data_IF_453559826548
#
_entry.id   IF_453559826548
#
_cell.length_a   1.000
_cell.length_b   1.000
_cell.length_c   1.000
_cell.angle_alpha   90.00
_cell.angle_beta   90.00
_cell.angle_gamma   90.00
#
_symmetry.space_group_name_H-M   'P 1'
#
loop_
_entity.id
_entity.type
_entity.pdbx_description
1 polymer ?
#
# COMPACT_ATOMS: atom_id res chain seq x y z
N UNK A 1 -14.98 35.58 15.10
CA UNK A 1 -14.31 34.62 15.95
C UNK A 1 -14.26 32.91 15.92
N UNK A 2 -15.76 32.47 14.73
CA UNK A 2 -15.90 31.32 14.99
C UNK A 2 -15.38 30.57 13.52
N UNK A 3 -15.31 31.60 12.42
CA UNK A 3 -15.33 30.59 11.58
C UNK A 3 -13.71 30.38 11.33
N UNK A 4 -12.77 31.34 11.84
CA UNK A 4 -11.41 31.02 11.50
C UNK A 4 -10.90 29.24 12.20
N UNK A 5 -11.43 29.12 13.37
CA UNK A 5 -11.45 27.53 13.77
C UNK A 5 -11.79 27.06 13.21
N UNK A 6 -12.55 26.43 12.30
CA UNK A 6 -13.22 25.65 11.34
C UNK A 6 -12.23 25.59 10.02
N UNK A 7 -11.45 26.65 9.93
CA UNK A 7 -10.64 26.82 8.01
C UNK A 7 -9.18 26.12 9.33
N UNK A 8 -8.94 26.15 10.85
CA UNK A 8 -7.85 25.71 11.31
C UNK A 8 -7.60 24.41 11.37
N UNK A 9 -9.18 23.75 12.00
CA UNK A 9 -9.48 22.26 12.06
C UNK A 9 -9.17 21.38 10.67
N UNK A 10 -9.69 22.46 9.44
CA UNK A 10 -9.59 21.57 7.84
C UNK A 10 -7.85 21.78 7.66
N UNK A 11 -6.71 22.21 8.13
CA UNK A 11 -6.00 22.01 7.85
C UNK A 11 -4.94 21.12 8.59
N UNK A 12 -5.58 21.00 9.83
CA UNK A 12 -5.09 19.44 10.64
C UNK A 12 -5.18 18.50 9.82
N UNK A 13 -3.76 17.78 8.84
CA UNK A 13 -3.64 16.64 8.39
C UNK A 13 -4.67 15.96 9.67
N UNK A 14 -5.27 14.62 8.79
CA UNK A 14 -5.41 13.44 9.45
C UNK A 14 -4.34 12.93 10.32
N UNK A 15 -4.26 12.19 11.31
CA UNK A 15 -3.71 11.81 11.74
C UNK A 15 -2.52 10.85 10.97
N UNK A 16 -3.87 9.78 10.31
CA UNK A 16 -2.84 9.31 9.22
C UNK A 16 -2.26 9.53 8.22
N UNK A 17 -2.13 10.37 8.00
CA UNK A 17 -2.38 11.04 6.64
C UNK A 17 -0.35 12.25 7.01
N UNK A 18 -0.41 12.12 8.47
CA UNK A 18 0.96 12.65 9.09
C UNK A 18 2.17 10.80 9.25
N UNK A 19 1.32 10.05 9.80
CA UNK A 19 1.75 8.60 10.09
C UNK A 19 2.15 8.30 8.23
N UNK A 20 1.73 7.79 7.49
CA UNK A 20 1.94 7.86 6.20
C UNK A 20 3.43 9.10 5.44
N UNK A 21 2.73 10.08 5.93
CA UNK A 21 4.21 11.46 5.51
C UNK A 21 5.39 10.86 6.06
N UNK A 22 5.37 10.29 7.95
CA UNK A 22 6.65 10.40 8.59
C UNK A 22 7.02 8.76 8.00
N UNK A 23 6.70 7.94 7.33
CA UNK A 23 7.18 6.87 6.68
C UNK A 23 7.76 7.44 5.75
N UNK A 24 7.19 8.21 4.57
CA UNK A 24 7.71 8.26 3.62
C UNK A 24 9.09 8.73 4.18
N UNK A 25 9.10 9.88 4.46
CA UNK A 25 10.58 10.87 4.67
C UNK A 25 10.97 10.11 5.59
N UNK A 26 11.43 9.43 6.27
CA UNK A 26 12.20 8.02 7.13
C UNK A 26 12.81 7.14 5.94
N UNK A 27 11.77 6.91 4.80
CA UNK A 27 12.44 6.10 4.27
C UNK A 27 13.03 6.99 2.73
N UNK A 28 12.98 8.33 2.34
CA UNK A 28 13.54 9.24 1.72
C UNK A 28 15.00 9.45 2.49
N UNK A 29 14.93 9.81 3.26
CA UNK A 29 16.31 9.79 4.40
C UNK A 29 17.15 8.84 4.58
N UNK A 30 16.52 7.55 4.58
CA UNK A 30 17.25 6.07 4.64
C UNK A 30 17.70 5.87 3.43
N UNK A 31 17.27 6.44 1.77
CA UNK A 31 18.00 6.14 0.71
C UNK A 31 19.32 7.23 0.46
N UNK A 32 18.76 7.90 1.23
CA UNK A 32 19.80 9.42 1.00
C UNK A 32 21.21 8.91 1.93
N UNK A 33 20.70 8.07 3.10
CA UNK A 33 22.06 8.39 4.40
C UNK A 33 22.85 6.64 4.15
N UNK A 34 22.21 6.12 3.59
CA UNK A 34 22.80 4.15 3.45
C UNK A 34 23.83 4.54 2.88
N UNK A 35 24.04 4.93 1.84
CA UNK A 35 25.14 4.81 0.99
C UNK A 35 26.54 5.88 1.98
N UNK A 36 26.44 6.41 2.61
CA UNK A 36 27.69 7.81 3.33
C UNK A 36 27.53 6.40 4.44
N UNK A 37 26.69 6.31 5.39
CA UNK A 37 26.59 5.15 6.45
C UNK A 37 27.54 3.80 6.39
N UNK A 38 27.15 3.16 4.79
CA UNK A 38 28.07 2.23 4.40
C UNK A 38 29.45 2.05 4.16
N UNK A 39 30.20 3.66 3.39
CA UNK A 39 31.38 4.03 3.58
C UNK A 39 32.18 3.99 4.47
N UNK A 40 31.22 4.79 5.59
CA UNK A 40 32.55 4.98 6.78
C UNK A 40 32.33 3.92 7.85
N UNK A 41 31.81 2.50 7.50
CA UNK A 41 31.75 1.36 8.66
C UNK A 41 32.61 0.48 7.88
N UNK A 42 32.83 0.39 6.06
CA UNK A 42 33.90 -0.26 5.33
C UNK A 42 34.22 0.41 4.96
N UNK A 43 35.41 1.11 4.94
CA UNK A 43 36.25 1.97 3.80
C UNK A 43 36.87 0.77 2.42
N UNK A 44 36.73 -0.12 3.02
CA UNK A 44 37.47 -0.86 1.44
C UNK A 44 36.37 -1.87 1.04
N UNK A 45 34.89 -1.84 1.44
CA UNK A 45 34.15 -1.85 0.67
C UNK A 45 34.06 -1.67 -1.37
N UNK A 46 34.34 -2.11 -1.94
CA UNK A 46 33.94 -1.73 -3.53
C UNK A 46 32.79 -1.07 -3.37
N UNK A 47 32.97 0.50 -4.52
CA UNK A 47 31.90 1.08 -4.78
C UNK A 47 30.51 0.14 -5.29
N UNK A 48 30.65 -1.11 -5.89
CA UNK A 48 29.99 -2.04 -6.38
C UNK A 48 29.22 -2.61 -4.96
N UNK A 49 29.60 -2.40 -3.96
CA UNK A 49 28.59 -3.42 -2.64
C UNK A 49 27.70 -2.21 -2.06
N UNK A 50 28.48 -0.93 -2.20
CA UNK A 50 27.24 -0.01 -1.83
C UNK A 50 25.99 0.18 -2.77
N UNK A 51 26.09 -0.45 -4.26
CA UNK A 51 25.15 -0.22 -5.56
C UNK A 51 23.98 -1.16 -4.56
N UNK A 52 25.02 -2.42 -4.42
CA UNK A 52 23.70 -3.63 -4.16
C UNK A 52 22.96 -3.41 -2.93
N UNK A 53 23.45 -2.69 -1.57
CA UNK A 53 22.67 -2.49 -0.65
C UNK A 53 21.18 -1.43 -1.22
N UNK A 54 21.41 -0.43 -2.34
CA UNK A 54 20.53 0.49 -2.48
C UNK A 54 19.70 -0.20 -3.30
N UNK A 55 20.33 -1.05 -4.51
CA UNK A 55 19.06 -2.04 -5.12
C UNK A 55 18.08 -2.31 -4.47
N UNK A 56 19.07 -2.89 -3.20
CA UNK A 56 17.77 -4.23 -2.38
C UNK A 56 17.02 -2.57 -1.80
N UNK A 57 17.13 -2.00 -1.42
CA UNK A 57 16.49 -0.67 -0.98
C UNK A 57 15.57 -0.15 -1.69
N UNK A 58 15.42 -0.22 -2.52
CA UNK A 58 14.95 0.30 -4.33
C UNK A 58 13.86 -0.42 -4.52
N UNK A 59 14.37 -1.77 -4.12
CA UNK A 59 13.08 -2.94 -4.74
C UNK A 59 12.32 -3.36 -3.70
N UNK A 60 12.69 -2.70 -2.05
CA UNK A 60 11.64 -2.49 -0.75
C UNK A 60 10.76 -1.57 -1.29
N UNK A 61 11.45 -0.17 -1.66
CA UNK A 61 10.21 1.11 -1.59
C UNK A 61 9.31 0.60 -2.86
N UNK A 62 9.86 0.08 -3.83
CA UNK A 62 8.92 -0.02 -5.18
C UNK A 62 8.05 -1.34 -4.81
N UNK A 63 8.04 -2.11 -4.38
CA UNK A 63 7.16 -2.94 -3.38
C UNK A 63 5.80 -1.96 -2.30
N UNK A 64 6.91 -1.46 -1.33
CA UNK A 64 5.86 -0.84 -0.69
C UNK A 64 4.76 0.40 -1.28
N UNK A 65 5.54 1.19 -2.21
CA UNK A 65 5.01 1.91 -2.97
C UNK A 65 3.68 1.14 -4.19
N UNK A 66 3.83 0.16 -5.20
CA UNK A 66 3.10 -0.74 -5.28
C UNK A 66 1.65 -1.58 -4.54
N UNK A 67 2.07 -1.54 -3.53
CA UNK A 67 1.04 -2.43 -1.77
C UNK A 67 0.61 -0.91 -1.77
N UNK A 68 0.93 0.52 -1.28
CA UNK A 68 -0.06 1.28 -1.14
C UNK A 68 -0.36 1.41 -2.54
N UNK A 69 -0.45 1.47 -3.66
CA UNK A 69 -1.19 1.60 -4.52
C UNK A 69 -2.21 1.26 -5.32
N UNK A 70 -1.85 -0.61 -4.63
CA UNK A 70 -2.72 -1.59 -5.68
C UNK A 70 -4.35 -1.47 -4.30
N UNK A 71 -3.89 -0.74 -2.64
CA UNK A 71 -4.80 -0.99 -1.82
C UNK A 71 -5.90 0.36 -2.19
N UNK A 72 -5.15 1.54 -2.33
CA UNK A 72 -5.79 2.64 -2.98
C UNK A 72 -6.73 2.84 -4.29
N UNK A 73 -6.21 1.68 -4.69
CA UNK A 73 -6.99 1.13 -6.42
C UNK A 73 -8.35 0.47 -5.80
N UNK A 74 -8.09 -0.62 -4.97
CA UNK A 74 -8.68 -1.01 -4.35
C UNK A 74 -10.25 -0.48 -3.31
N UNK A 75 -9.51 0.53 -2.28
CA UNK A 75 -10.53 0.84 -1.94
C UNK A 75 -11.85 2.16 -2.72
N UNK A 76 -10.77 2.65 -4.04
CA UNK A 76 -11.76 3.26 -4.59
C UNK A 76 -12.51 2.69 -5.88
N UNK A 77 -12.20 1.56 -6.11
CA UNK A 77 -13.00 0.58 -6.79
C UNK A 77 -14.26 0.10 -5.49
N UNK A 78 -13.90 -0.36 -4.27
CA UNK A 78 -14.94 -0.77 -3.50
C UNK A 78 -15.81 0.54 -3.19
N UNK A 79 -15.26 1.71 -2.85
CA UNK A 79 -16.35 2.82 -2.45
C UNK A 79 -17.17 3.43 -4.31
N UNK A 80 -16.84 2.57 -5.53
CA UNK A 80 -17.15 3.26 -6.94
C UNK A 80 -18.30 2.33 -6.82
N UNK A 81 -18.43 1.02 -6.39
CA UNK A 81 -19.33 0.26 -6.67
C UNK A 81 -20.56 -0.07 -5.30
N UNK A 82 -19.96 0.87 -4.05
CA UNK A 82 -21.15 1.24 -3.15
C UNK A 82 -21.39 0.01 -1.95
N UNK A 83 -20.14 -0.68 -2.14
CA UNK A 83 -20.11 -1.47 -0.91
C UNK A 83 -19.84 -1.39 0.06
N UNK A 84 -20.55 -1.86 1.36
CA UNK A 84 -20.65 -1.68 2.67
C UNK A 84 -18.90 -1.55 2.81
N UNK A 85 -18.13 -1.42 4.29
CA UNK A 85 -17.16 -0.88 4.54
C UNK A 85 -16.37 -2.68 4.90
N UNK A 86 -15.54 -2.58 4.56
CA UNK A 86 -14.52 -4.17 4.64
C UNK A 86 -14.62 -4.95 5.88
N UNK A 87 -14.51 -4.09 7.26
CA UNK A 87 -14.49 -4.46 8.13
C UNK A 87 -16.35 -5.45 8.80
N UNK A 88 -17.38 -4.56 7.92
CA UNK A 88 -18.60 -4.46 8.24
C UNK A 88 -18.75 -5.87 7.52
N UNK A 89 -18.27 -6.08 6.23
CA UNK A 89 -18.33 -7.05 5.10
C UNK A 89 -18.09 -8.64 5.92
N UNK A 90 -16.92 -8.62 6.38
CA UNK A 90 -16.58 -10.02 7.60
C UNK A 90 -17.34 -10.31 8.10
N UNK A 91 -18.09 -9.11 9.41
CA UNK A 91 -19.28 -9.36 9.83
C UNK A 91 -20.11 -10.20 9.79
N UNK A 92 -20.72 -9.69 8.51
CA UNK A 92 -21.80 -9.79 7.31
C UNK A 92 -21.88 -11.54 6.97
N UNK A 93 -20.68 -11.45 6.68
CA UNK A 93 -20.50 -12.83 6.05
C UNK A 93 -20.30 -14.33 7.14
N UNK A 94 -19.79 -13.91 8.18
CA UNK A 94 -20.12 -14.97 9.42
C UNK A 94 -21.67 -15.18 9.69
N UNK A 95 -22.84 -14.28 9.60
CA UNK A 95 -24.15 -14.26 9.34
C UNK A 95 -25.04 -14.81 7.94
N UNK A 96 -24.29 -15.32 6.74
CA UNK A 96 -25.00 -16.00 5.87
C UNK A 96 -25.09 -17.37 5.98
N UNK A 97 -25.75 -18.12 5.46
CA UNK A 97 -26.07 -19.66 5.09
C UNK A 97 -24.94 -20.01 4.57
N UNK A 98 -24.40 -21.51 4.73
CA UNK A 98 -23.24 -22.15 4.26
C UNK A 98 -23.21 -22.43 3.00
N UNK A 99 -24.31 -21.97 2.08
CA UNK A 99 -24.53 -22.45 0.66
C UNK A 99 -24.36 -20.53 0.24
N UNK A 100 -24.91 -19.94 0.91
CA UNK A 100 -24.66 -18.89 0.57
C UNK A 100 -22.97 -18.28 0.37
N UNK A 101 -21.90 -18.97 1.99
CA UNK A 101 -20.98 -18.35 1.20
C UNK A 101 -19.95 -19.34 0.89
N UNK A 102 -20.45 -20.72 0.48
CA UNK A 102 -20.01 -21.08 -0.53
C UNK A 102 -19.83 -20.60 -2.29
N UNK A 103 -20.74 -20.16 -2.25
CA UNK A 103 -20.96 -19.24 -3.52
C UNK A 103 -20.40 -18.02 -3.50
N UNK A 104 -20.18 -17.50 -2.49
CA UNK A 104 -19.60 -16.22 -2.40
C UNK A 104 -18.13 -16.69 -2.56
N UNK A 105 -17.39 -17.74 -2.17
CA UNK A 105 -15.98 -18.38 -2.43
C UNK A 105 -15.97 -18.56 -3.94
N UNK A 106 -16.73 -19.13 -4.22
CA UNK A 106 -16.71 -19.56 -6.05
C UNK A 106 -16.58 -18.41 -6.85
N UNK A 107 -17.73 -17.12 -6.69
CA UNK A 107 -17.35 -16.03 -7.00
C UNK A 107 -16.01 -15.54 -6.99
N UNK A 108 -15.96 -15.57 -6.10
CA UNK A 108 -14.44 -14.59 -5.50
C UNK A 108 -13.01 -15.50 -6.72
N UNK A 109 -13.36 -16.78 -6.36
CA UNK A 109 -12.07 -17.58 -7.22
C UNK A 109 -12.17 -17.78 -8.40
N UNK A 110 -13.21 -17.22 -9.58
CA UNK A 110 -14.15 -17.28 -10.87
C UNK A 110 -13.39 -15.39 -10.94
N UNK A 111 -13.22 -14.79 -9.97
CA UNK A 111 -12.96 -13.16 -10.26
C UNK A 111 -11.25 -12.87 -10.30
N UNK A 112 -10.43 -13.99 -9.59
CA UNK A 112 -9.40 -14.27 -9.42
C UNK A 112 -8.55 -14.67 -10.42
N UNK A 113 -9.25 -15.52 -11.01
CA UNK A 113 -9.06 -16.55 -12.39
C UNK A 113 -9.25 -15.30 -13.52
N UNK A 114 -10.28 -14.81 -13.24
CA UNK A 114 -10.21 -13.86 -14.50
C UNK A 114 -9.22 -12.74 -14.77
N UNK A 115 -8.98 -12.12 -13.56
CA UNK A 115 -7.68 -11.47 -13.30
C UNK A 115 -6.59 -11.58 -13.51
N UNK A 116 -5.90 -13.17 -13.19
CA UNK A 116 -5.24 -13.88 -13.80
C UNK A 116 -4.79 -14.04 -15.43
N UNK A 117 -5.96 -14.19 -15.94
CA UNK A 117 -6.09 -13.85 -17.45
C UNK A 117 -6.06 -12.61 -18.17
N UNK A 118 -6.33 -11.80 -17.27
CA UNK A 118 -6.63 -10.18 -17.86
C UNK A 118 -4.97 -10.03 -17.81
N UNK A 119 -4.10 -10.45 -16.67
CA UNK A 119 -2.96 -10.18 -16.85
C UNK A 119 -2.12 -10.66 -17.49
N UNK A 120 -2.07 -11.91 -17.66
CA UNK A 120 -1.94 -12.76 -19.09
C UNK A 120 -1.78 -11.79 -20.68
N UNK A 121 -3.51 -11.91 -20.65
CA UNK A 121 -3.43 -11.15 -21.96
C UNK A 121 -2.64 -9.85 -22.39
N UNK A 122 -2.84 -8.95 -20.79
CA UNK A 122 -2.19 -7.67 -21.17
C UNK A 122 -0.41 -8.17 -21.31
N UNK A 123 0.26 -9.42 -21.01
CA UNK A 123 2.01 -9.34 -21.52
C UNK A 123 1.85 -9.76 -23.15
N UNK A 124 0.53 -10.59 -23.65
CA UNK A 124 0.95 -11.00 -24.94
C UNK A 124 0.56 -9.83 -25.88
#
# INVERSE_FOLDING_TARGET
MKTIKMALTALVPKKQLLEKLMLATILILGWLTLPNILTTIEPTAALLDAGIWQLILLSLLCYVALLQMTWWLLYRFWLALGLLNLTDMVLQFKQLSSWQQLGFFWASFALLFLAGIACLAAIV
#
